data_IF_024173828135
#
_entry.id   IF_024173828135
#
_cell.length_a   1.000
_cell.length_b   1.000
_cell.length_c   1.000
_cell.angle_alpha   90.00
_cell.angle_beta   90.00
_cell.angle_gamma   90.00
#
_symmetry.space_group_name_H-M   'P 1'
#
loop_
_entity.id
_entity.type
_entity.pdbx_description
1 polymer ?
#
# COMPACT_ATOMS: atom_id res chain seq x y z
N UNK A 1 -73.88 14.36 25.06
CA UNK A 1 -72.49 13.80 26.12
C UNK A 1 -73.21 12.01 25.91
N UNK A 2 -72.69 11.52 24.59
CA UNK A 2 -71.81 11.15 24.02
C UNK A 2 -71.17 10.07 24.86
N UNK A 3 -71.48 8.39 24.61
CA UNK A 3 -70.45 7.64 23.97
C UNK A 3 -71.07 6.32 23.86
N UNK A 4 -71.16 5.31 22.90
CA UNK A 4 -71.18 3.97 22.55
C UNK A 4 -69.82 3.74 23.16
N UNK A 5 -69.74 1.89 23.55
CA UNK A 5 -68.62 1.51 23.78
C UNK A 5 -68.12 0.77 22.39
N UNK A 6 -67.48 1.33 21.66
CA UNK A 6 -66.87 0.57 20.56
C UNK A 6 -65.81 -0.93 21.37
N UNK A 7 -65.70 -1.28 20.81
CA UNK A 7 -64.49 -2.80 20.35
C UNK A 7 -63.36 -2.57 20.38
N UNK A 8 -62.49 -3.63 21.21
CA UNK A 8 -61.23 -3.53 20.20
C UNK A 8 -60.71 -5.20 21.09
N UNK A 9 -60.31 -6.03 20.39
CA UNK A 9 -59.44 -7.23 20.80
C UNK A 9 -58.01 -6.99 19.72
N UNK A 10 -57.06 -7.43 19.86
CA UNK A 10 -56.49 -8.42 20.91
C UNK A 10 -54.77 -8.19 20.87
N UNK A 11 -54.44 -9.11 22.17
CA UNK A 11 -53.28 -9.86 21.70
C UNK A 11 -52.45 -9.81 23.24
N UNK A 12 -51.00 -10.84 22.94
CA UNK A 12 -50.23 -10.93 23.75
C UNK A 12 -50.47 -11.58 25.57
N UNK A 13 -50.58 -12.64 25.16
CA UNK A 13 -50.55 -13.71 26.66
C UNK A 13 -49.71 -13.13 27.70
N UNK A 14 -50.83 -13.28 28.81
CA UNK A 14 -49.56 -12.76 30.10
C UNK A 14 -48.71 -13.48 30.91
N UNK A 15 -47.36 -13.55 30.74
CA UNK A 15 -46.61 -14.38 31.22
C UNK A 15 -46.46 -14.01 32.83
N UNK A 16 -47.46 -14.87 33.38
CA UNK A 16 -47.46 -14.95 35.02
C UNK A 16 -46.15 -15.88 35.39
N UNK A 17 -45.51 -14.89 36.23
CA UNK A 17 -44.22 -15.51 36.73
C UNK A 17 -44.45 -15.80 38.34
N UNK A 18 -44.55 -17.14 38.45
CA UNK A 18 -44.85 -17.94 39.80
C UNK A 18 -43.45 -17.69 40.64
N UNK A 19 -43.26 -17.65 41.75
CA UNK A 19 -41.88 -17.62 42.83
C UNK A 19 -41.74 -19.01 42.59
N UNK A 20 -40.62 -19.46 42.18
CA UNK A 20 -40.61 -21.30 42.09
C UNK A 20 -40.25 -21.68 41.08
N UNK A 21 -39.97 -21.27 39.72
CA UNK A 21 -39.29 -21.02 38.71
C UNK A 21 -38.01 -21.02 38.07
N UNK A 22 -37.48 -21.98 37.74
CA UNK A 22 -35.77 -21.31 37.59
C UNK A 22 -35.96 -21.36 35.94
N UNK A 23 -35.91 -20.29 35.42
CA UNK A 23 -35.46 -20.16 34.27
C UNK A 23 -34.18 -20.62 33.29
N UNK A 24 -35.15 -21.03 32.02
CA UNK A 24 -34.40 -22.22 31.83
C UNK A 24 -33.14 -21.98 30.57
N UNK A 25 -31.77 -22.32 31.26
CA UNK A 25 -30.34 -21.72 30.93
C UNK A 25 -30.63 -22.10 29.74
N UNK A 26 -29.86 -20.49 28.95
CA UNK A 26 -30.39 -20.83 27.34
C UNK A 26 -28.58 -21.75 26.71
N UNK A 27 -28.95 -22.55 26.41
CA UNK A 27 -28.04 -23.60 25.48
C UNK A 27 -27.56 -23.14 24.45
N UNK A 28 -28.38 -22.26 23.75
CA UNK A 28 -28.15 -22.13 22.40
C UNK A 28 -26.92 -20.47 22.26
N UNK A 29 -26.95 -20.17 23.33
CA UNK A 29 -25.68 -18.84 23.16
C UNK A 29 -24.73 -19.69 23.04
N UNK A 30 -23.94 -20.51 24.19
CA UNK A 30 -22.67 -21.17 23.97
C UNK A 30 -21.95 -21.61 22.43
N UNK A 31 -23.05 -22.19 22.20
CA UNK A 31 -22.99 -22.71 20.11
C UNK A 31 -22.78 -21.39 19.33
N UNK A 32 -23.65 -20.81 19.42
CA UNK A 32 -22.95 -19.31 18.71
C UNK A 32 -21.70 -18.57 18.88
N UNK A 33 -21.55 -18.63 20.68
CA UNK A 33 -20.46 -18.16 21.01
C UNK A 33 -19.11 -18.67 20.68
N UNK A 34 -19.13 -19.99 20.64
CA UNK A 34 -18.04 -20.90 19.78
C UNK A 34 -17.97 -20.47 18.64
N UNK A 35 -19.30 -20.75 17.64
CA UNK A 35 -19.01 -20.55 16.15
C UNK A 35 -18.09 -19.30 15.98
N UNK A 36 -18.55 -18.54 16.46
CA UNK A 36 -17.83 -17.19 16.56
C UNK A 36 -16.39 -16.53 16.56
N UNK A 37 -16.29 -17.58 17.67
CA UNK A 37 -14.74 -17.46 17.96
C UNK A 37 -14.00 -18.38 17.08
N UNK A 38 -14.29 -19.27 16.82
CA UNK A 38 -13.96 -20.41 15.47
C UNK A 38 -13.60 -19.46 14.27
N UNK A 39 -14.88 -18.81 13.92
CA UNK A 39 -15.01 -17.76 12.37
C UNK A 39 -14.08 -16.36 12.66
N UNK A 40 -13.53 -16.24 14.20
CA UNK A 40 -12.91 -14.89 14.08
C UNK A 40 -11.25 -15.58 14.02
N UNK A 41 -10.92 -16.77 14.01
CA UNK A 41 -9.16 -17.24 14.23
C UNK A 41 -9.19 -17.56 12.87
N UNK A 42 -10.25 -18.12 12.06
CA UNK A 42 -10.19 -18.66 10.75
C UNK A 42 -9.82 -17.58 10.36
N UNK A 43 -10.57 -16.04 10.30
CA UNK A 43 -10.34 -15.04 9.39
C UNK A 43 -9.28 -14.11 9.60
N UNK A 44 -8.42 -14.47 10.59
CA UNK A 44 -7.36 -13.52 11.60
C UNK A 44 -5.80 -14.92 10.82
N UNK A 45 -6.25 -16.38 11.05
CA UNK A 45 -5.00 -16.93 10.12
C UNK A 45 -5.53 -16.80 8.86
N UNK A 46 -6.34 -16.94 7.59
CA UNK A 46 -6.50 -16.27 6.62
C UNK A 46 -6.00 -14.77 6.39
N UNK A 47 -6.19 -14.00 6.74
CA UNK A 47 -5.33 -12.36 6.61
C UNK A 47 -4.08 -12.61 6.67
N UNK A 48 -3.63 -13.41 7.52
CA UNK A 48 -2.18 -13.08 7.50
C UNK A 48 -1.38 -13.95 6.84
N UNK A 49 -1.56 -15.29 6.18
CA UNK A 49 -1.39 -15.55 4.80
C UNK A 49 -1.25 -14.94 3.84
N UNK A 50 -2.54 -14.28 3.77
CA UNK A 50 -2.83 -13.69 2.55
C UNK A 50 -2.21 -12.03 2.55
N UNK A 51 -2.07 -11.49 3.86
CA UNK A 51 -0.97 -10.58 3.83
C UNK A 51 0.83 -10.83 3.83
N UNK A 52 1.41 -12.03 3.88
CA UNK A 52 2.52 -12.68 4.07
C UNK A 52 2.88 -12.97 2.51
N UNK A 53 1.79 -13.42 1.49
CA UNK A 53 2.21 -13.84 0.15
C UNK A 53 2.61 -12.58 -0.60
N UNK A 54 1.43 -11.22 -0.28
CA UNK A 54 1.56 -10.33 -1.15
C UNK A 54 2.98 -9.26 -0.73
N UNK A 55 3.41 -9.55 0.68
CA UNK A 55 4.33 -8.74 0.93
C UNK A 55 5.61 -9.53 0.15
N UNK A 56 6.18 -10.85 -0.27
CA UNK A 56 6.85 -11.32 -0.46
C UNK A 56 7.25 -10.85 -1.81
N UNK A 57 5.59 -10.47 -2.75
CA UNK A 57 5.90 -10.00 -3.86
C UNK A 57 6.42 -8.66 -4.02
N UNK A 58 6.63 -7.94 -2.84
CA UNK A 58 7.42 -6.35 -2.66
C UNK A 58 9.19 -6.45 -2.73
N UNK A 59 9.61 -8.11 -3.31
CA UNK A 59 11.11 -8.35 -3.34
C UNK A 59 11.30 -7.26 -4.19
N UNK A 60 12.32 -6.34 -3.94
CA UNK A 60 12.94 -5.25 -4.74
C UNK A 60 14.07 -6.35 -5.55
N UNK A 61 14.07 -6.46 -7.08
CA UNK A 61 14.87 -7.16 -7.63
C UNK A 61 16.32 -6.72 -7.48
N UNK A 62 17.13 -7.69 -7.46
CA UNK A 62 18.60 -7.46 -7.48
C UNK A 62 19.19 -6.44 -8.33
N UNK A 63 19.64 -5.30 -7.77
CA UNK A 63 20.15 -4.71 -8.29
C UNK A 63 21.18 -5.63 -9.39
N UNK A 64 21.23 -4.74 -10.80
CA UNK A 64 21.61 -5.83 -11.38
C UNK A 64 23.37 -5.06 -11.35
N UNK A 65 24.02 -6.28 -11.39
CA UNK A 65 25.39 -5.96 -11.07
C UNK A 65 25.94 -5.09 -12.73
N UNK A 66 26.11 -3.64 -11.52
CA UNK A 66 26.39 -2.36 -12.10
C UNK A 66 28.08 -2.46 -13.43
N UNK A 67 28.06 -3.19 -14.39
CA UNK A 67 29.08 -3.18 -15.49
C UNK A 67 29.48 -1.64 -15.56
N UNK A 68 30.47 -1.19 -15.93
CA UNK A 68 31.10 0.34 -16.72
C UNK A 68 30.08 0.27 -17.73
N UNK A 69 29.63 1.25 -17.90
CA UNK A 69 28.57 1.39 -19.23
C UNK A 69 29.75 1.54 -20.29
N UNK A 70 29.14 1.38 -21.61
CA UNK A 70 30.17 1.41 -22.74
C UNK A 70 30.14 2.34 -23.00
N UNK A 71 29.01 3.50 -23.31
CA UNK A 71 29.24 5.15 -23.66
C UNK A 71 28.87 5.58 -22.66
N UNK A 72 29.19 7.09 -22.66
CA UNK A 72 28.49 8.21 -21.94
C UNK A 72 28.42 9.28 -23.09
N UNK A 73 27.28 9.90 -22.90
CA UNK A 73 26.70 10.85 -23.64
C UNK A 73 26.61 11.93 -22.46
N UNK A 74 27.26 12.94 -23.03
CA UNK A 74 27.65 14.58 -22.04
C UNK A 74 27.25 15.53 -22.77
N UNK A 75 26.46 16.01 -22.67
CA UNK A 75 25.57 17.40 -23.12
C UNK A 75 26.00 18.57 -22.43
N UNK A 76 26.43 19.52 -23.16
CA UNK A 76 26.69 20.53 -22.28
C UNK A 76 26.81 22.36 -23.11
N UNK A 77 26.34 23.17 -22.45
CA UNK A 77 26.22 24.57 -23.38
C UNK A 77 27.89 25.15 -23.02
N UNK A 78 28.45 25.77 -24.00
CA UNK A 78 29.17 26.31 -23.98
C UNK A 78 29.72 27.79 -23.88
N UNK A 79 29.35 27.86 -22.44
CA UNK A 79 29.24 29.23 -21.54
C UNK A 79 29.98 29.09 -20.64
N UNK A 80 30.03 30.32 -19.92
CA UNK A 80 31.16 30.41 -18.98
C UNK A 80 30.73 29.63 -17.36
N UNK A 81 29.01 30.01 -17.17
CA UNK A 81 28.77 28.94 -16.49
C UNK A 81 28.92 27.23 -16.20
N UNK A 82 28.75 26.70 -17.40
CA UNK A 82 28.89 25.38 -17.71
C UNK A 82 30.86 25.27 -17.96
N UNK A 83 31.63 26.28 -17.01
CA UNK A 83 32.96 25.70 -17.43
C UNK A 83 33.54 24.79 -16.90
N UNK A 84 33.34 24.03 -15.83
CA UNK A 84 33.90 22.49 -15.52
C UNK A 84 33.78 21.49 -17.22
N UNK A 85 32.52 21.74 -17.40
CA UNK A 85 31.99 20.76 -19.15
C UNK A 85 33.28 21.01 -19.71
N UNK A 86 33.19 22.25 -20.37
CA UNK A 86 34.36 23.10 -21.24
C UNK A 86 35.77 22.59 -20.69
N UNK A 87 36.37 23.17 -19.44
CA UNK A 87 37.32 22.34 -19.39
C UNK A 87 37.82 21.27 -18.69
N UNK A 88 36.54 20.15 -18.44
CA UNK A 88 36.71 18.77 -18.16
C UNK A 88 36.85 17.95 -19.44
N UNK A 89 36.26 18.72 -20.68
CA UNK A 89 36.21 18.06 -22.19
C UNK A 89 37.47 18.71 -23.12
N UNK A 90 37.71 20.14 -22.92
CA UNK A 90 38.76 20.30 -23.41
C UNK A 90 40.02 19.68 -23.16
N UNK A 91 40.07 19.45 -22.03
CA UNK A 91 41.45 19.21 -21.31
C UNK A 91 41.67 17.78 -20.79
N UNK A 92 40.54 16.68 -21.60
CA UNK A 92 40.52 15.33 -21.33
C UNK A 92 40.25 14.72 -20.62
N UNK A 93 39.81 15.35 -19.55
CA UNK A 93 40.00 14.52 -18.04
C UNK A 93 38.33 13.89 -17.68
N UNK A 94 37.58 14.22 -18.29
CA UNK A 94 36.21 13.70 -18.22
C UNK A 94 36.62 11.95 -18.82
N UNK A 95 37.15 12.12 -19.97
CA UNK A 95 37.80 10.88 -20.78
C UNK A 95 38.43 10.31 -19.99
N UNK A 96 39.45 10.95 -19.31
CA UNK A 96 40.58 9.67 -18.64
C UNK A 96 40.39 8.60 -17.29
N UNK A 97 39.49 9.72 -16.48
CA UNK A 97 38.65 9.30 -15.28
C UNK A 97 37.32 8.36 -15.83
N UNK A 98 37.06 8.26 -17.15
CA UNK A 98 36.04 7.45 -17.68
C UNK A 98 36.70 5.69 -18.05
N UNK A 99 38.31 5.71 -17.89
CA UNK A 99 38.98 4.67 -18.75
C UNK A 99 37.94 4.13 -19.91
N UNK A 100 37.77 2.65 -19.64
CA UNK A 100 37.11 2.15 -21.18
C UNK A 100 35.74 2.33 -21.64
N UNK A 101 34.78 3.74 -20.89
CA UNK A 101 33.57 4.02 -21.18
C UNK A 101 33.87 5.15 -22.26
N UNK A 102 33.54 4.65 -23.33
CA UNK A 102 33.30 5.73 -24.48
C UNK A 102 32.69 7.26 -24.02
N UNK A 103 33.43 8.24 -24.31
CA UNK A 103 32.45 9.53 -24.26
C UNK A 103 32.01 10.36 -25.06
N UNK A 104 30.71 10.39 -25.27
CA UNK A 104 30.52 11.44 -26.83
C UNK A 104 30.37 12.47 -26.00
N UNK A 105 30.07 13.75 -26.61
CA UNK A 105 30.00 15.32 -26.17
C UNK A 105 29.27 15.71 -27.31
N UNK A 106 28.24 16.58 -26.50
CA UNK A 106 26.99 17.26 -27.60
C UNK A 106 26.83 18.46 -27.25
N UNK A 107 27.42 19.74 -27.64
CA UNK A 107 27.19 21.29 -27.46
C UNK A 107 25.90 21.68 -28.07
N UNK A 108 25.31 22.20 -26.55
CA UNK A 108 23.64 23.03 -26.83
C UNK A 108 24.19 23.91 -27.18
N UNK A 109 22.98 24.98 -28.23
CA UNK A 109 22.95 26.17 -28.11
C UNK A 109 22.14 26.84 -26.93
N UNK A 110 23.50 28.27 -26.41
CA UNK A 110 22.86 28.70 -25.06
C UNK A 110 22.41 29.65 -25.36
N UNK A 111 21.47 30.16 -26.31
CA UNK A 111 20.52 31.31 -26.98
C UNK A 111 21.70 32.79 -26.21
N UNK A 112 20.60 33.38 -26.98
CA UNK A 112 21.35 34.92 -27.26
C UNK A 112 21.70 36.03 -26.22
N UNK A 113 21.62 35.33 -24.79
CA UNK A 113 21.80 35.74 -23.38
C UNK A 113 22.84 35.25 -22.39
N UNK A 114 23.63 34.50 -23.15
CA UNK A 114 24.17 33.60 -22.02
C UNK A 114 26.03 34.22 -22.28
#
# INVERSE_FOLDING_TARGET
MSNTPESQKPGSGTTRIVAGETAPKPKRRRTVEIALAVGLVLLIGAGAAVASAVSQNNQAAPAPTTSPAAELKLGYFSNVTHGPALVGTSKGLIAKELGDTKLSTQVFNAGPAA
#
